data_IF_442388300506
#
_entry.id   IF_442388300506
#
_cell.length_a   1.000
_cell.length_b   1.000
_cell.length_c   1.000
_cell.angle_alpha   90.00
_cell.angle_beta   90.00
_cell.angle_gamma   90.00
#
_symmetry.space_group_name_H-M   'P 1'
#
loop_
_entity.id
_entity.type
_entity.pdbx_description
1 polymer ?
#
# COMPACT_ATOMS: atom_id res chain seq x y z
N UNK A 1 -11.33 5.36 25.02
CA UNK A 1 -11.78 6.00 26.39
C UNK A 1 -9.97 6.81 26.49
N UNK A 2 -9.38 7.25 25.59
CA UNK A 2 -7.69 7.78 26.10
C UNK A 2 -7.56 9.59 26.03
N UNK A 3 -8.64 10.19 25.17
CA UNK A 3 -8.74 11.11 24.52
C UNK A 3 -8.88 12.18 25.77
N UNK A 4 -10.21 12.12 26.48
CA UNK A 4 -10.27 12.44 27.64
C UNK A 4 -9.03 13.65 28.81
N UNK A 5 -8.20 12.36 28.63
CA UNK A 5 -7.06 12.42 29.65
C UNK A 5 -5.74 13.18 28.60
N UNK A 6 -5.74 13.76 27.62
CA UNK A 6 -5.32 14.13 27.29
C UNK A 6 -5.38 15.86 26.91
N UNK A 7 -6.55 15.67 26.44
CA UNK A 7 -7.49 17.07 26.80
C UNK A 7 -7.27 18.04 27.98
N UNK A 8 -7.30 17.24 29.16
CA UNK A 8 -7.46 17.61 30.63
C UNK A 8 -5.66 17.94 30.73
N UNK A 9 -5.04 17.45 30.48
CA UNK A 9 -3.47 17.04 30.55
C UNK A 9 -3.07 18.29 29.70
N UNK A 10 -3.28 18.80 28.58
CA UNK A 10 -2.97 19.83 27.58
C UNK A 10 -3.46 21.48 27.89
N UNK A 11 -4.60 21.42 29.09
CA UNK A 11 -5.55 22.46 29.09
C UNK A 11 -4.96 22.89 30.63
N UNK A 12 -4.33 22.14 31.23
CA UNK A 12 -3.46 21.86 32.38
C UNK A 12 -2.18 23.26 32.34
N UNK A 13 -1.66 22.37 31.51
CA UNK A 13 -0.31 22.74 30.79
C UNK A 13 -0.03 24.37 30.61
N UNK A 14 -1.16 24.49 29.21
CA UNK A 14 -1.48 25.67 28.74
C UNK A 14 -1.75 27.10 29.91
N UNK A 15 -2.56 26.51 30.97
CA UNK A 15 -2.31 27.30 32.25
C UNK A 15 -1.15 27.74 33.12
N UNK A 16 -0.79 26.76 33.24
CA UNK A 16 0.92 26.91 33.89
C UNK A 16 1.77 27.50 33.15
N UNK A 17 1.47 27.50 31.70
CA UNK A 17 2.54 28.58 31.13
C UNK A 17 1.84 29.93 30.92
N UNK A 18 0.77 30.45 31.20
CA UNK A 18 0.44 31.80 30.97
C UNK A 18 0.63 32.52 32.56
N UNK A 19 1.37 31.55 33.45
CA UNK A 19 1.58 31.98 34.84
C UNK A 19 3.18 32.30 35.08
N UNK A 20 3.60 31.54 34.20
CA UNK A 20 5.22 31.86 34.51
C UNK A 20 5.61 32.66 33.08
N UNK A 21 5.76 33.95 33.16
CA UNK A 21 6.15 34.99 32.36
C UNK A 21 7.98 34.85 31.74
N UNK A 22 8.53 34.03 32.69
CA UNK A 22 10.00 34.10 32.41
C UNK A 22 10.23 33.04 31.38
N UNK A 23 9.57 32.16 31.14
CA UNK A 23 10.12 30.97 30.13
C UNK A 23 9.16 30.68 28.94
N UNK A 24 8.10 32.09 28.97
CA UNK A 24 6.50 31.79 28.24
C UNK A 24 6.93 31.53 26.66
N UNK A 25 7.73 32.65 25.85
CA UNK A 25 7.76 32.62 24.81
C UNK A 25 8.47 31.20 24.02
N UNK A 26 9.60 30.98 24.53
CA UNK A 26 10.21 30.03 23.44
C UNK A 26 9.60 28.51 24.32
N UNK A 27 8.93 28.26 25.49
CA UNK A 27 8.15 27.13 25.95
C UNK A 27 6.85 26.75 25.05
N UNK A 28 6.28 28.37 25.15
CA UNK A 28 5.20 28.35 24.21
C UNK A 28 5.29 27.76 22.65
N UNK A 29 6.06 28.38 22.25
CA UNK A 29 6.50 28.35 21.21
C UNK A 29 7.15 26.73 20.27
N UNK A 30 7.80 25.76 21.07
CA UNK A 30 8.23 24.51 21.75
C UNK A 30 6.99 23.29 21.71
N UNK A 31 5.99 24.01 22.35
CA UNK A 31 4.94 23.08 22.99
C UNK A 31 3.70 23.54 21.41
N UNK A 32 3.46 24.87 21.04
CA UNK A 32 2.75 24.76 19.74
C UNK A 32 3.33 24.07 18.77
N UNK A 33 4.54 23.78 18.56
CA UNK A 33 5.42 22.85 17.78
C UNK A 33 4.88 21.20 18.03
N UNK A 34 5.23 21.24 19.22
CA UNK A 34 4.87 19.80 19.33
C UNK A 34 3.48 18.98 19.71
N UNK A 35 2.76 20.38 19.96
CA UNK A 35 1.08 20.17 19.51
C UNK A 35 0.40 19.70 17.82
N UNK A 36 1.23 20.52 17.20
CA UNK A 36 1.03 20.11 15.84
C UNK A 36 1.79 18.90 15.00
N UNK A 37 2.45 18.79 15.66
CA UNK A 37 3.67 18.06 15.43
C UNK A 37 2.80 16.27 15.80
N UNK A 38 2.25 16.20 16.88
CA UNK A 38 1.09 15.45 17.77
C UNK A 38 -0.15 15.26 16.57
N UNK A 39 -0.54 16.38 16.45
CA UNK A 39 -1.90 16.61 15.58
C UNK A 39 -1.56 16.07 14.45
N UNK A 40 -0.66 16.29 14.02
CA UNK A 40 -0.19 15.68 12.16
C UNK A 40 0.40 13.86 12.21
N UNK A 41 0.94 13.74 13.60
CA UNK A 41 1.04 11.90 13.66
C UNK A 41 -0.05 11.65 14.35
N UNK A 42 -1.11 12.13 14.82
CA UNK A 42 -2.58 11.23 14.91
C UNK A 42 -3.69 11.31 13.84
N UNK A 43 -3.21 12.08 12.87
CA UNK A 43 -4.25 11.96 11.53
C UNK A 43 -3.38 11.01 10.95
N UNK A 44 -3.97 9.39 10.87
CA UNK A 44 -3.70 8.76 9.47
C UNK A 44 -4.53 8.96 8.89
N UNK A 45 -3.75 9.89 8.13
CA UNK A 45 -4.82 10.38 6.94
C UNK A 45 -4.62 9.35 5.48
N UNK A 46 -5.31 7.89 5.57
CA UNK A 46 -5.29 6.83 4.93
C UNK A 46 -5.37 7.40 3.74
N UNK A 47 -6.56 8.30 3.23
CA UNK A 47 -7.03 9.23 2.53
C UNK A 47 -6.06 10.29 0.87
N UNK A 48 -4.83 10.76 2.12
CA UNK A 48 -3.95 11.18 1.54
C UNK A 48 -3.12 10.54 1.06
N UNK A 49 -2.34 9.07 1.68
CA UNK A 49 -1.56 8.50 1.62
C UNK A 49 -1.76 7.59 0.63
N UNK A 50 -2.98 7.32 -0.19
CA UNK A 50 -3.00 6.45 -1.30
C UNK A 50 -3.05 7.47 -2.09
N UNK A 51 -4.12 9.27 -1.91
CA UNK A 51 -3.77 10.13 -3.26
C UNK A 51 -2.46 10.61 -3.55
N UNK A 52 -1.47 10.64 -2.52
CA UNK A 52 0.12 10.93 -2.66
C UNK A 52 0.93 9.58 -3.29
N UNK A 53 0.64 8.71 -3.18
CA UNK A 53 1.29 7.43 -3.35
C UNK A 53 0.85 6.90 -4.74
N UNK A 54 -0.47 7.96 -5.46
CA UNK A 54 -0.81 7.56 -6.67
C UNK A 54 -0.15 8.66 -7.41
N UNK A 55 -0.15 9.92 -7.01
CA UNK A 55 0.36 11.41 -7.62
C UNK A 55 2.10 10.82 -7.95
N UNK A 56 2.84 10.02 -7.08
CA UNK A 56 4.03 9.58 -7.54
C UNK A 56 4.47 8.72 -8.42
N UNK A 57 3.38 7.44 -8.39
CA UNK A 57 3.32 6.82 -9.37
C UNK A 57 2.67 7.39 -10.75
N UNK A 58 2.35 8.73 -10.94
CA UNK A 58 2.25 9.16 -11.87
C UNK A 58 3.06 10.15 -12.71
N UNK A 59 3.73 10.60 -11.68
CA UNK A 59 4.95 11.85 -12.00
C UNK A 59 6.08 10.55 -12.30
N UNK A 60 6.31 9.63 -11.42
CA UNK A 60 7.58 9.54 -11.68
C UNK A 60 7.91 7.85 -12.11
N UNK A 61 6.55 7.17 -12.47
CA UNK A 61 6.52 5.88 -13.13
C UNK A 61 5.80 6.35 -14.67
N UNK A 62 4.46 6.94 -14.40
CA UNK A 62 3.69 7.25 -15.81
C UNK A 62 3.89 7.43 -16.78
N UNK A 63 4.28 8.81 -16.50
CA UNK A 63 4.71 10.25 -17.45
C UNK A 63 6.17 9.98 -17.90
N UNK A 64 6.78 9.46 -17.28
CA UNK A 64 8.51 8.99 -17.56
C UNK A 64 8.57 8.02 -18.36
N UNK A 65 7.51 7.37 -18.49
CA UNK A 65 7.52 5.82 -19.56
C UNK A 65 6.25 5.97 -20.51
N UNK A 66 6.68 6.95 -20.79
CA UNK A 66 5.02 7.56 -22.55
C UNK A 66 4.10 6.29 -23.19
N UNK A 67 5.89 5.73 -23.68
CA UNK A 67 6.10 4.61 -24.50
C UNK A 67 5.70 2.91 -23.77
N UNK A 68 5.82 3.07 -23.08
CA UNK A 68 5.22 1.48 -22.53
C UNK A 68 3.94 1.65 -21.85
N UNK A 69 3.85 2.50 -21.53
CA UNK A 69 2.39 2.52 -20.68
C UNK A 69 0.69 2.66 -21.89
N UNK A 70 1.32 3.79 -22.91
CA UNK A 70 0.88 3.80 -23.99
C UNK A 70 0.81 2.11 -24.73
N UNK A 71 2.08 1.28 -24.98
CA UNK A 71 1.44 0.38 -25.67
C UNK A 71 0.71 -0.58 -24.49
N UNK A 72 0.75 -0.68 -23.07
CA UNK A 72 0.03 -1.40 -22.17
C UNK A 72 -1.38 -1.13 -22.32
N UNK A 73 -1.71 0.12 -22.33
CA UNK A 73 -3.25 0.52 -22.78
C UNK A 73 -3.95 0.16 -23.53
N UNK A 74 -2.25 -0.42 -24.63
CA UNK A 74 -3.47 -1.23 -26.12
C UNK A 74 -4.16 -2.82 -25.79
N UNK A 75 -2.97 -3.35 -24.66
CA UNK A 75 -3.40 -4.47 -24.39
C UNK A 75 -2.38 -5.18 -23.78
N UNK A 76 -2.53 -6.14 -23.04
CA UNK A 76 -1.52 -6.89 -22.31
C UNK A 76 -0.82 -8.29 -22.81
N UNK A 77 0.39 -8.21 -22.60
CA UNK A 77 0.88 -10.05 -23.13
C UNK A 77 1.77 -10.81 -22.21
N UNK A 78 1.16 -10.93 -20.63
CA UNK A 78 2.00 -11.17 -19.80
C UNK A 78 2.42 -12.60 -19.70
N UNK A 79 4.14 -12.81 -19.35
CA UNK A 79 4.79 -14.17 -19.79
C UNK A 79 4.43 -15.36 -18.58
N UNK A 80 4.28 -14.64 -17.51
CA UNK A 80 4.21 -15.46 -16.31
C UNK A 80 2.73 -14.97 -15.20
N UNK A 81 2.26 -16.65 -15.32
CA UNK A 81 1.52 -16.29 -14.05
C UNK A 81 1.72 -16.87 -12.72
N UNK A 82 1.44 -15.82 -12.15
CA UNK A 82 2.16 -16.03 -10.15
C UNK A 82 1.11 -16.02 -9.72
N UNK A 83 0.87 -17.13 -8.96
CA UNK A 83 0.40 -17.27 -7.24
C UNK A 83 1.32 -16.45 -6.18
N UNK A 84 0.76 -15.71 -5.60
CA UNK A 84 0.93 -15.30 -4.32
C UNK A 84 0.39 -14.89 -3.09
N UNK A 85 1.31 -15.09 -1.75
CA UNK A 85 0.36 -14.93 -0.79
C UNK A 85 -0.13 -13.21 -0.73
N UNK A 86 -1.15 -13.39 0.01
CA UNK A 86 -1.65 -12.03 0.26
C UNK A 86 -1.19 -10.87 1.33
N UNK A 87 -0.56 -11.58 1.92
CA UNK A 87 0.65 -11.53 2.77
C UNK A 87 1.59 -10.00 2.41
N UNK A 88 1.23 -8.39 3.37
CA UNK A 88 1.81 -7.40 2.54
C UNK A 88 3.23 -7.48 2.60
N UNK A 89 4.13 -8.01 2.85
CA UNK A 89 5.31 -8.10 2.88
C UNK A 89 6.12 -8.47 1.57
N UNK A 90 5.48 -9.48 1.13
CA UNK A 90 5.34 -10.16 -0.50
C UNK A 90 4.60 -9.76 -1.43
N UNK A 91 5.32 -8.87 -1.96
CA UNK A 91 4.43 -8.39 -2.96
C UNK A 91 5.82 -8.72 -4.45
N UNK A 92 4.93 -9.56 -5.47
CA UNK A 92 6.15 -10.45 -6.17
C UNK A 92 6.43 -9.24 -7.27
N UNK A 93 5.95 -7.92 -7.56
CA UNK A 93 6.37 -7.41 -8.27
C UNK A 93 7.69 -6.40 -7.52
N UNK A 94 7.72 -6.58 -6.61
CA UNK A 94 8.89 -5.72 -6.28
C UNK A 94 10.02 -6.49 -6.07
N UNK A 95 9.55 -7.81 -5.38
CA UNK A 95 10.51 -8.86 -4.88
C UNK A 95 11.09 -9.34 -6.11
N UNK A 96 10.73 -10.01 -7.24
CA UNK A 96 10.99 -10.22 -8.73
C UNK A 96 11.55 -9.24 -9.86
N UNK A 97 11.45 -7.95 -9.14
CA UNK A 97 11.49 -6.50 -9.72
C UNK A 97 10.68 -6.85 -11.49
N UNK A 98 9.52 -7.18 -11.41
CA UNK A 98 8.11 -7.08 -12.36
C UNK A 98 7.99 -5.50 -13.01
N UNK A 99 8.13 -5.58 -13.98
CA UNK A 99 7.58 -4.36 -14.83
C UNK A 99 6.20 -4.55 -14.93
N UNK A 100 5.60 -3.81 -15.41
CA UNK A 100 3.63 -3.51 -15.50
C UNK A 100 4.03 -4.32 -17.08
N UNK A 101 3.11 -5.38 -16.96
CA UNK A 101 2.22 -5.81 -18.12
C UNK A 101 3.57 -7.96 -18.37
N UNK A 102 4.89 -7.61 -17.44
CA UNK A 102 5.33 -8.98 -17.54
C UNK A 102 4.51 -10.27 -16.71
N UNK A 103 3.66 -10.06 -15.81
CA UNK A 103 3.12 -10.91 -15.18
C UNK A 103 1.43 -10.92 -14.75
N UNK A 104 0.92 -11.74 -14.36
CA UNK A 104 -0.50 -11.68 -14.48
C UNK A 104 -0.59 -12.73 -13.22
N UNK A 105 -0.95 -11.95 -12.39
CA UNK A 105 -1.15 -12.55 -10.44
C UNK A 105 -1.89 -12.61 -9.90
N UNK A 106 -1.86 -13.47 -9.39
CA UNK A 106 -3.40 -13.85 -8.21
C UNK A 106 -2.68 -13.90 -6.87
N UNK A 107 -3.53 -13.53 -5.98
CA UNK A 107 -3.02 -12.85 -4.40
C UNK A 107 -4.17 -13.68 -3.73
N UNK A 108 -3.67 -14.58 -2.91
CA UNK A 108 -4.77 -15.48 -1.98
C UNK A 108 -3.91 -15.49 -0.15
N UNK A 109 -5.22 -16.13 0.21
CA UNK A 109 -4.09 -16.89 1.75
C UNK A 109 -2.93 -17.86 1.57
N UNK A 110 -2.07 -18.14 2.03
CA UNK A 110 -0.99 -18.99 1.28
C UNK A 110 -1.14 -19.22 0.02
N UNK A 111 -1.02 -18.47 -1.10
CA UNK A 111 -0.60 -18.46 -2.34
C UNK A 111 -1.51 -20.22 -3.08
N UNK A 112 -2.59 -20.33 -2.67
CA UNK A 112 -3.16 -22.00 -2.76
C UNK A 112 -3.71 -21.86 -4.20
N UNK A 113 -3.61 -22.97 -4.54
CA UNK A 113 -4.55 -23.40 -5.76
C UNK A 113 -5.40 -24.67 -5.80
N UNK A 114 -6.46 -24.49 -4.92
CA UNK A 114 -7.26 -25.28 -5.04
C UNK A 114 -7.30 -26.89 -6.50
N UNK A 115 -7.96 -27.62 -6.26
CA UNK A 115 -8.49 -28.76 -7.11
C UNK A 115 -9.72 -28.26 -8.33
N UNK A 116 -9.74 -28.35 -9.32
CA UNK A 116 -11.04 -27.75 -9.78
C UNK A 116 -12.40 -27.87 -9.61
N UNK A 117 -12.77 -27.04 -9.34
CA UNK A 117 -14.52 -26.94 -8.81
C UNK A 117 -15.43 -25.55 -9.57
N UNK A 118 -16.26 -25.75 -10.13
CA UNK A 118 -16.80 -24.67 -10.78
C UNK A 118 -17.51 -24.07 -9.79
N UNK A 119 -17.77 -24.26 -8.47
CA UNK A 119 -18.66 -23.94 -7.82
C UNK A 119 -18.56 -23.52 -6.61
N UNK A 120 -17.20 -24.05 -6.01
CA UNK A 120 -16.59 -23.61 -4.94
C UNK A 120 -15.22 -22.75 -5.53
N UNK A 121 -14.52 -22.99 -6.25
CA UNK A 121 -13.36 -22.39 -6.38
C UNK A 121 -13.38 -21.51 -7.85
N UNK A 122 -14.31 -20.63 -8.23
CA UNK A 122 -14.31 -19.87 -9.67
C UNK A 122 -13.43 -18.82 -9.61
N UNK A 123 -13.22 -18.40 -8.75
CA UNK A 123 -12.25 -17.35 -8.94
C UNK A 123 -10.87 -17.33 -9.10
N UNK A 124 -10.41 -18.69 -8.87
CA UNK A 124 -9.18 -19.21 -8.73
C UNK A 124 -9.15 -19.72 -10.37
N UNK A 125 -9.93 -20.73 -10.70
CA UNK A 125 -10.00 -21.63 -11.98
C UNK A 125 -10.60 -20.31 -13.06
N UNK A 126 -11.02 -19.59 -12.98
CA UNK A 126 -11.41 -18.32 -13.93
C UNK A 126 -10.28 -17.48 -14.37
N UNK A 127 -9.37 -17.35 -13.13
CA UNK A 127 -7.55 -16.26 -13.31
C UNK A 127 -6.80 -17.35 -14.02
N UNK A 128 -6.92 -19.07 -13.44
CA UNK A 128 -6.07 -19.94 -14.24
C UNK A 128 -6.69 -19.70 -15.99
N UNK A 129 -7.75 -19.87 -16.22
CA UNK A 129 -8.46 -19.87 -17.25
C UNK A 129 -8.17 -18.76 -18.30
N UNK A 130 -8.39 -17.68 -17.88
CA UNK A 130 -8.09 -16.65 -18.47
C UNK A 130 -6.36 -16.10 -18.84
N UNK A 131 -5.46 -16.56 -17.75
CA UNK A 131 -4.05 -16.97 -18.21
C UNK A 131 -3.82 -17.46 -19.39
N UNK A 132 -4.36 -19.04 -18.94
CA UNK A 132 -3.92 -20.00 -20.07
C UNK A 132 -4.29 -20.08 -21.30
N UNK A 133 -5.40 -19.64 -21.78
CA UNK A 133 -6.52 -20.06 -22.50
C UNK A 133 -6.52 -18.33 -23.47
N UNK A 134 -6.32 -17.11 -22.82
CA UNK A 134 -6.58 -16.09 -23.38
C UNK A 134 -5.37 -15.52 -23.27
N UNK A 135 -4.51 -15.14 -22.29
CA UNK A 135 -3.68 -14.15 -22.34
C UNK A 135 -1.98 -15.05 -23.03
N UNK A 136 -2.21 -16.36 -22.80
CA UNK A 136 -1.33 -17.69 -23.29
C UNK A 136 -0.14 -17.05 -22.50
N UNK A 137 -0.05 -17.33 -21.18
CA UNK A 137 1.32 -17.57 -20.41
C UNK A 137 1.76 -18.76 -20.78
N UNK A 138 3.35 -18.56 -20.44
CA UNK A 138 4.20 -19.38 -20.56
C UNK A 138 4.78 -20.47 -19.37
N UNK A 139 4.55 -19.10 -18.66
CA UNK A 139 5.33 -19.54 -16.96
C UNK A 139 3.88 -19.55 -16.06
N UNK A 140 3.91 -20.77 -15.17
CA UNK A 140 3.11 -20.76 -13.57
C UNK A 140 4.10 -20.96 -12.60
N UNK A 141 4.43 -20.25 -11.48
CA UNK A 141 4.98 -19.84 -10.44
C UNK A 141 4.04 -19.66 -9.11
N UNK A 142 4.26 -20.55 -8.29
CA UNK A 142 3.79 -20.10 -7.03
C UNK A 142 5.23 -19.20 -6.33
N UNK A 143 4.87 -18.22 -5.75
CA UNK A 143 5.89 -17.42 -4.87
C UNK A 143 4.66 -17.37 -3.33
N UNK A 144 5.76 -18.70 -2.57
CA UNK A 144 5.31 -18.57 -1.03
C UNK A 144 5.95 -17.40 -0.22
N UNK A 145 5.60 -17.04 0.83
CA UNK A 145 6.82 -16.62 1.71
C UNK A 145 6.99 -17.58 2.01
N UNK A 146 8.84 -18.16 1.87
CA UNK A 146 9.33 -18.87 2.45
C UNK A 146 10.16 -18.07 3.78
N UNK A 147 9.59 -17.27 4.32
CA UNK A 147 10.35 -16.26 5.50
C UNK A 147 12.06 -16.09 4.84
N UNK A 148 11.82 -15.32 3.84
CA UNK A 148 12.94 -14.80 2.95
C UNK A 148 13.07 -16.10 1.78
#
# INVERSE_FOLDING_TARGET
MGGESYEEAIAALSKLLSEKADLGSVAAEKIKQIIADLEAAGSCDTDNRIKTGFLHFKSEKFEKNPDLYGTLAKGQCPKYLIFACSDSRVCPSHILDFQPGEAFMVRNIASMVPPYDKNKYCGVGAAIEYAVLHLKVNFFSFFNDSRY
#
